data_IF_690598784245
#
_entry.id   IF_690598784245
#
_cell.length_a   1.000
_cell.length_b   1.000
_cell.length_c   1.000
_cell.angle_alpha   90.00
_cell.angle_beta   90.00
_cell.angle_gamma   90.00
#
_symmetry.space_group_name_H-M   'P 1'
#
loop_
_entity.id
_entity.type
_entity.pdbx_description
1 polymer ?
#
# COMPACT_ATOMS: atom_id res chain seq x y z
N UNK A 1 3.40 -59.98 -60.34
CA UNK A 1 2.39 -60.12 -59.37
C UNK A 1 3.30 -59.88 -58.16
N UNK A 2 2.55 -58.62 -57.30
CA UNK A 2 2.95 -58.13 -56.28
C UNK A 2 3.81 -56.85 -56.57
N UNK A 3 2.56 -55.64 -56.75
CA UNK A 3 3.20 -54.39 -56.34
C UNK A 3 2.07 -53.64 -55.81
N UNK A 4 1.42 -53.68 -54.22
CA UNK A 4 1.27 -52.53 -53.52
C UNK A 4 1.26 -53.00 -51.99
N UNK A 5 1.68 -51.81 -51.49
CA UNK A 5 1.46 -51.36 -50.03
C UNK A 5 2.97 -51.20 -49.39
N UNK A 6 3.17 -49.91 -49.63
CA UNK A 6 3.93 -48.80 -49.69
C UNK A 6 3.55 -47.50 -49.21
N UNK A 7 2.28 -47.65 -48.52
CA UNK A 7 1.99 -45.38 -48.93
C UNK A 7 1.48 -45.29 -48.00
N UNK A 8 0.65 -45.88 -46.58
CA UNK A 8 -0.06 -45.42 -45.75
C UNK A 8 0.21 -44.73 -44.41
N UNK A 9 2.03 -45.45 -43.50
CA UNK A 9 2.43 -45.20 -42.55
C UNK A 9 3.08 -43.48 -42.45
N UNK A 10 2.99 -42.52 -43.51
CA UNK A 10 3.46 -41.26 -43.46
C UNK A 10 2.81 -39.96 -42.96
N UNK A 11 1.70 -40.60 -43.08
CA UNK A 11 0.81 -39.02 -43.33
C UNK A 11 -0.02 -39.22 -41.93
N UNK A 12 0.12 -39.93 -41.10
CA UNK A 12 -0.32 -40.14 -39.59
C UNK A 12 0.37 -39.94 -38.47
N UNK A 13 1.48 -39.39 -39.11
CA UNK A 13 2.45 -38.98 -37.84
C UNK A 13 2.84 -37.21 -37.99
N UNK A 14 2.41 -36.58 -39.03
CA UNK A 14 2.28 -35.37 -39.39
C UNK A 14 1.11 -34.09 -38.71
N UNK A 15 -0.34 -35.04 -38.22
CA UNK A 15 -1.63 -33.95 -37.93
C UNK A 15 -1.48 -34.06 -36.57
N UNK A 16 -0.56 -34.91 -35.76
CA UNK A 16 -0.78 -34.85 -34.08
C UNK A 16 0.47 -33.74 -33.52
N UNK A 17 1.54 -32.68 -34.54
CA UNK A 17 1.86 -32.42 -33.82
C UNK A 17 1.93 -30.80 -34.51
N UNK A 18 0.36 -30.37 -34.07
CA UNK A 18 0.00 -28.54 -34.70
C UNK A 18 -1.10 -28.82 -33.34
N UNK A 19 -1.20 -29.40 -32.36
CA UNK A 19 -2.42 -28.89 -32.10
C UNK A 19 -1.88 -29.18 -29.86
N UNK A 20 -0.54 -28.33 -30.01
CA UNK A 20 -0.34 -28.48 -28.75
C UNK A 20 0.04 -26.95 -28.57
N UNK A 21 -0.95 -25.84 -29.32
CA UNK A 21 -0.22 -24.17 -28.89
C UNK A 21 -1.09 -24.42 -27.10
N UNK A 22 -0.31 -24.36 -26.33
CA UNK A 22 -0.28 -24.12 -24.46
C UNK A 22 -1.03 -22.83 -24.83
N UNK A 23 -2.32 -22.93 -24.35
CA UNK A 23 -2.84 -21.43 -23.77
C UNK A 23 -1.45 -21.17 -22.47
N UNK A 24 -0.21 -21.01 -22.55
CA UNK A 24 -0.03 -20.23 -21.53
C UNK A 24 -0.61 -19.38 -20.84
N UNK A 25 -1.69 -19.34 -19.69
CA UNK A 25 -2.29 -18.26 -19.12
C UNK A 25 -1.83 -17.31 -19.56
N UNK A 26 -1.47 -16.26 -19.78
CA UNK A 26 -0.79 -14.92 -19.66
C UNK A 26 -0.92 -14.55 -18.43
N UNK A 27 -0.11 -14.83 -17.42
CA UNK A 27 0.15 -14.31 -16.32
C UNK A 27 -0.02 -12.95 -16.18
N UNK A 28 -0.93 -12.45 -15.71
CA UNK A 28 -1.49 -10.59 -15.91
C UNK A 28 -0.40 -10.67 -14.72
N UNK A 29 0.52 -9.63 -14.37
CA UNK A 29 1.68 -9.58 -13.72
C UNK A 29 0.51 -8.59 -12.62
N UNK A 30 1.42 -9.18 -10.89
CA UNK A 30 0.40 -8.30 -10.23
C UNK A 30 0.39 -7.17 -9.74
N UNK A 31 -1.69 -6.73 -9.71
CA UNK A 31 -1.27 -5.16 -9.97
C UNK A 31 -1.28 -4.45 -8.58
N UNK A 32 -1.02 -3.22 -8.79
CA UNK A 32 -0.81 -1.92 -7.36
C UNK A 32 -2.00 -1.30 -7.57
N UNK A 33 -3.58 -1.15 -6.10
CA UNK A 33 -4.33 -0.67 -5.91
C UNK A 33 -3.83 0.19 -4.75
N UNK A 34 -2.93 1.69 -5.33
CA UNK A 34 -2.94 2.47 -4.66
C UNK A 34 -4.23 3.15 -4.33
N UNK A 35 -4.80 3.77 -2.82
CA UNK A 35 -5.23 5.06 -2.74
C UNK A 35 -4.43 5.97 -1.40
N UNK A 36 -4.25 6.73 -1.77
CA UNK A 36 -3.60 7.95 -1.37
C UNK A 36 -4.41 9.07 -0.80
N UNK A 37 -4.28 9.41 0.49
CA UNK A 37 -5.23 10.79 0.62
C UNK A 37 -4.25 11.39 1.89
N UNK A 38 -4.28 12.65 1.53
CA UNK A 38 -3.91 13.96 1.55
C UNK A 38 -4.56 15.39 2.43
N UNK A 39 -4.59 15.17 3.65
CA UNK A 39 -5.75 16.77 3.81
C UNK A 39 -4.35 17.72 4.96
N UNK A 40 -4.48 18.58 3.53
CA UNK A 40 -3.56 20.24 4.60
C UNK A 40 -4.59 21.28 4.96
N UNK A 41 -5.76 21.28 3.89
CA UNK A 41 -6.83 22.65 4.36
C UNK A 41 -8.05 21.67 4.69
N UNK A 42 -8.22 22.01 6.42
CA UNK A 42 -9.09 21.31 6.64
C UNK A 42 -10.48 22.42 7.02
N UNK A 43 -11.60 22.40 7.39
CA UNK A 43 -12.85 23.25 8.18
C UNK A 43 -11.56 23.76 8.97
N UNK A 44 -11.24 25.28 8.74
CA UNK A 44 -10.88 26.18 9.72
C UNK A 44 -9.44 26.46 9.78
N UNK A 45 -9.24 27.71 9.23
CA UNK A 45 -7.67 28.11 8.98
C UNK A 45 -6.82 27.21 10.47
N UNK A 46 -7.48 27.26 11.18
CA UNK A 46 -6.15 26.84 12.24
C UNK A 46 -5.82 25.23 12.51
N UNK A 47 -6.89 24.51 11.85
CA UNK A 47 -6.27 23.10 11.72
C UNK A 47 -5.95 22.60 10.58
N UNK A 48 -5.16 24.02 9.60
CA UNK A 48 -4.92 23.79 8.29
C UNK A 48 -3.34 22.95 8.82
N UNK A 49 -2.69 22.17 7.74
CA UNK A 49 -1.63 21.49 8.08
C UNK A 49 -0.45 22.15 6.99
N UNK A 50 0.86 21.96 6.32
CA UNK A 50 1.16 22.06 5.38
C UNK A 50 1.79 21.33 3.95
N UNK A 51 2.06 19.58 4.73
CA UNK A 51 2.38 19.06 3.88
C UNK A 51 1.77 17.62 3.17
N UNK A 52 0.44 17.32 4.03
CA UNK A 52 0.13 16.23 3.75
C UNK A 52 -0.57 15.75 2.57
N UNK A 53 -1.13 16.85 1.85
CA UNK A 53 -1.69 17.07 0.40
C UNK A 53 0.01 16.92 -0.68
N UNK A 54 0.58 17.44 -0.30
CA UNK A 54 1.85 16.95 -0.87
C UNK A 54 2.50 15.57 -1.02
N UNK A 55 2.66 15.43 0.32
CA UNK A 55 2.85 13.76 1.30
C UNK A 55 1.73 12.71 0.07
N UNK A 56 0.37 13.29 -0.26
CA UNK A 56 -0.36 11.91 -1.00
C UNK A 56 -0.03 11.88 -2.61
N UNK A 57 0.25 13.26 -3.17
CA UNK A 57 0.62 13.43 -4.44
C UNK A 57 1.94 12.59 -4.67
N UNK A 58 2.74 12.59 -3.92
CA UNK A 58 4.15 12.46 -3.99
C UNK A 58 3.89 10.71 -3.85
N UNK A 59 3.15 10.18 -3.19
CA UNK A 59 2.68 8.84 -3.28
C UNK A 59 1.97 8.42 -4.39
N UNK A 60 1.12 9.03 -5.06
CA UNK A 60 0.40 8.71 -6.19
C UNK A 60 1.43 8.82 -7.20
N UNK A 61 2.34 9.99 -7.83
CA UNK A 61 3.12 9.73 -8.86
C UNK A 61 4.56 9.14 -8.25
N UNK A 62 4.82 8.90 -7.28
CA UNK A 62 5.77 7.39 -6.91
C UNK A 62 4.81 5.63 -7.75
N UNK A 63 3.65 6.17 -6.86
CA UNK A 63 3.26 4.34 -7.83
C UNK A 63 2.66 4.41 -8.82
N UNK A 64 2.73 5.72 -9.55
CA UNK A 64 2.11 5.67 -10.99
C UNK A 64 3.49 5.46 -11.70
N UNK A 65 4.84 5.41 -11.84
CA UNK A 65 5.57 4.98 -12.04
C UNK A 65 5.60 3.93 -13.11
N UNK A 66 4.54 2.48 -11.83
CA UNK A 66 4.57 1.18 -12.01
C UNK A 66 3.70 1.28 -13.13
N UNK A 67 3.95 0.87 -14.43
CA UNK A 67 2.62 0.36 -15.48
C UNK A 67 1.48 -0.19 -14.42
N UNK A 68 1.83 -1.31 -14.15
CA UNK A 68 0.67 -2.14 -13.03
C UNK A 68 -0.15 -1.61 -11.88
N UNK A 69 0.08 -0.08 -11.38
CA UNK A 69 -0.76 0.50 -10.41
C UNK A 69 -1.59 1.41 -11.19
N UNK A 70 -2.62 1.01 -10.32
CA UNK A 70 -4.01 1.57 -10.28
C UNK A 70 -3.72 2.92 -8.99
N UNK A 71 -4.26 3.90 -9.15
CA UNK A 71 -4.26 5.14 -8.37
C UNK A 71 -5.44 5.65 -8.02
N UNK A 72 -5.68 6.23 -7.13
CA UNK A 72 -6.53 7.11 -6.72
C UNK A 72 -6.35 8.50 -5.61
N UNK A 73 -6.53 9.34 -5.81
CA UNK A 73 -6.21 10.62 -4.97
C UNK A 73 -7.38 11.50 -4.49
N UNK A 74 -7.20 11.43 -3.14
CA UNK A 74 -8.11 12.41 -3.02
C UNK A 74 -7.35 13.25 -1.51
N UNK A 75 -7.62 14.28 -2.01
CA UNK A 75 -6.88 15.47 -1.13
C UNK A 75 -7.81 16.71 -0.75
N UNK A 76 -7.73 17.30 0.31
CA UNK A 76 -8.57 18.35 0.77
C UNK A 76 -10.09 18.06 1.04
N UNK A 77 -10.90 18.66 0.36
CA UNK A 77 -12.21 18.95 0.10
C UNK A 77 -12.98 17.68 -0.20
N UNK A 78 -12.17 16.54 -0.94
CA UNK A 78 -12.51 15.77 -2.04
C UNK A 78 -12.43 14.35 -0.72
N UNK A 79 -11.35 14.58 -0.01
CA UNK A 79 -11.16 13.36 0.97
C UNK A 79 -12.19 13.54 2.50
N UNK A 80 -13.45 13.04 2.05
CA UNK A 80 -14.73 13.20 2.40
C UNK A 80 -14.89 12.05 2.88
N UNK A 81 -15.51 11.43 4.43
CA UNK A 81 -15.41 10.21 5.20
C UNK A 81 -15.85 8.92 4.39
N UNK A 82 -17.46 9.91 3.54
CA UNK A 82 -17.56 9.06 2.85
C UNK A 82 -17.07 8.24 1.25
N UNK A 83 -16.48 9.26 0.74
CA UNK A 83 -15.18 9.22 -0.34
C UNK A 83 -14.32 8.53 -0.43
N UNK A 84 -13.28 8.31 0.92
CA UNK A 84 -12.55 7.54 1.63
C UNK A 84 -12.92 5.87 1.25
N UNK A 85 -14.47 5.88 2.07
CA UNK A 85 -15.02 4.59 2.54
C UNK A 85 -15.19 3.86 1.05
N UNK A 86 -15.81 4.52 0.67
CA UNK A 86 -15.71 4.25 -1.29
C UNK A 86 -14.71 4.22 -1.66
N UNK A 87 -13.77 4.70 -1.94
CA UNK A 87 -12.39 4.11 -2.66
C UNK A 87 -11.71 2.93 -2.06
N UNK A 88 -11.88 2.34 -0.66
CA UNK A 88 -11.50 1.51 -0.02
C UNK A 88 -12.30 0.30 -0.45
N UNK A 89 -13.66 0.40 -0.43
CA UNK A 89 -14.44 -0.60 -1.02
C UNK A 89 -14.05 -0.93 -2.39
N UNK A 90 -13.86 -0.32 -3.17
CA UNK A 90 -13.96 0.04 -4.39
C UNK A 90 -12.29 -1.17 -4.85
N UNK A 91 -11.63 -0.26 -4.26
CA UNK A 91 -10.36 -1.17 -4.32
C UNK A 91 -10.27 -2.58 -4.23
N UNK A 92 -11.21 -2.86 -2.51
CA UNK A 92 -10.68 -4.16 -2.15
C UNK A 92 -11.58 -4.72 -2.75
N UNK A 93 -12.52 -4.69 -3.68
CA UNK A 93 -13.65 -5.42 -4.82
C UNK A 93 -13.10 -5.79 -5.82
N UNK A 94 -11.94 -4.68 -6.12
CA UNK A 94 -10.96 -4.97 -7.30
C UNK A 94 -9.75 -6.21 -7.27
N UNK A 95 -9.40 -6.12 -6.36
CA UNK A 95 -7.79 -6.79 -5.74
C UNK A 95 -8.41 -8.19 -5.81
N UNK A 96 -7.18 -9.02 -6.23
CA UNK A 96 -7.07 -10.75 -6.59
C UNK A 96 -6.34 -10.82 -5.61
N UNK A 97 -5.73 -12.26 -4.87
CA UNK A 97 -4.58 -12.61 -3.61
C UNK A 97 -3.61 -12.18 -3.93
N UNK A 98 -3.02 -12.33 -5.45
CA UNK A 98 -1.78 -11.87 -6.06
C UNK A 98 -1.50 -10.17 -6.10
N UNK A 99 -2.86 -9.76 -5.76
CA UNK A 99 -2.38 -8.31 -6.22
C UNK A 99 -2.15 -7.51 -5.16
N UNK A 100 -1.38 -6.46 -4.97
CA UNK A 100 -1.05 -5.26 -3.81
C UNK A 100 -2.04 -4.45 -3.96
N UNK A 101 -2.54 -4.30 -2.09
CA UNK A 101 -2.99 -3.08 -1.95
C UNK A 101 -2.27 -2.27 -1.05
N UNK A 102 -2.47 -0.64 -1.21
CA UNK A 102 -1.77 0.00 -0.36
C UNK A 102 -2.98 1.02 0.15
N UNK A 103 -3.23 1.52 1.00
CA UNK A 103 -4.01 2.88 1.67
C UNK A 103 -2.39 3.61 2.35
N UNK A 104 -2.49 5.14 2.02
CA UNK A 104 -2.07 6.00 1.98
C UNK A 104 -2.66 7.20 2.65
N UNK A 105 -2.23 7.41 4.12
CA UNK A 105 -3.05 8.53 4.53
C UNK A 105 -1.79 9.74 5.25
N UNK A 106 -1.97 11.00 4.33
CA UNK A 106 -1.20 11.84 5.64
C UNK A 106 -2.13 12.84 5.87
N UNK A 107 -2.36 13.94 7.05
CA UNK A 107 -3.18 14.27 7.74
C UNK A 107 -3.27 14.16 9.17
N UNK A 108 -4.34 14.81 9.62
CA UNK A 108 -4.85 14.58 11.33
C UNK A 108 -5.33 13.56 11.58
N UNK A 109 -4.50 13.08 12.92
CA UNK A 109 -4.76 11.72 13.44
C UNK A 109 -5.22 12.10 14.72
N UNK A 110 -6.12 11.05 15.05
CA UNK A 110 -6.60 11.51 16.52
C UNK A 110 -6.78 9.33 17.41
N UNK A 111 -6.52 9.33 18.57
CA UNK A 111 -7.30 8.02 19.31
C UNK A 111 -8.49 7.80 18.47
N UNK A 112 -8.38 6.44 17.60
CA UNK A 112 -9.13 5.83 16.95
C UNK A 112 -9.18 5.85 15.89
N UNK A 113 -9.08 6.85 15.15
CA UNK A 113 -9.07 7.40 13.70
C UNK A 113 -8.00 8.64 12.67
N UNK A 114 -8.25 8.32 11.69
CA UNK A 114 -7.81 9.45 11.07
C UNK A 114 -9.25 10.16 10.99
N UNK A 115 -8.64 11.89 10.48
CA UNK A 115 -9.15 13.10 10.58
C UNK A 115 -9.65 13.12 8.96
N UNK A 116 -10.56 12.91 8.25
CA UNK A 116 -10.89 13.30 7.06
C UNK A 116 -11.97 14.36 7.12
N UNK A 117 -11.82 15.62 5.70
CA UNK A 117 -12.17 16.96 5.42
C UNK A 117 -13.70 16.82 6.48
N UNK A 118 -14.38 16.13 6.35
CA UNK A 118 -16.00 16.29 6.81
C UNK A 118 -16.11 15.44 8.31
N UNK A 119 -14.87 14.67 8.97
CA UNK A 119 -15.67 14.09 10.42
C UNK A 119 -14.19 13.18 10.42
N UNK A 120 -14.66 11.51 10.78
CA UNK A 120 -13.63 10.73 11.48
C UNK A 120 -13.70 9.53 10.57
N UNK A 121 -12.61 9.04 10.28
CA UNK A 121 -12.67 7.80 9.50
C UNK A 121 -12.35 6.40 10.80
N UNK A 122 -12.76 5.93 11.21
CA UNK A 122 -12.14 4.79 12.01
C UNK A 122 -11.12 4.00 11.62
N UNK A 123 -10.45 3.55 12.69
CA UNK A 123 -9.30 2.10 12.28
C UNK A 123 -10.35 1.01 11.89
N UNK A 124 -11.63 1.21 12.74
CA UNK A 124 -12.07 0.16 12.55
C UNK A 124 -13.04 0.04 10.58
N UNK A 125 -13.42 1.05 10.45
CA UNK A 125 -13.65 0.82 8.99
C UNK A 125 -12.85 0.72 7.90
N UNK A 126 -11.27 1.13 8.23
CA UNK A 126 -10.48 1.12 7.25
C UNK A 126 -9.87 -0.47 7.66
N UNK A 127 -9.57 -0.95 8.67
CA UNK A 127 -9.53 -2.64 8.79
C UNK A 127 -10.56 -3.78 8.45
N UNK A 128 -11.66 -3.23 8.69
CA UNK A 128 -12.84 -3.59 7.74
C UNK A 128 -12.45 -3.94 6.37
N UNK A 129 -12.72 -3.22 5.93
CA UNK A 129 -12.63 -2.75 3.97
C UNK A 129 -11.48 -3.49 4.02
N UNK A 130 -9.85 -3.31 4.31
CA UNK A 130 -8.50 -4.30 4.25
C UNK A 130 -9.13 -5.62 4.61
N UNK A 131 -9.90 -6.18 5.04
CA UNK A 131 -10.32 -7.33 5.49
C UNK A 131 -11.35 -7.93 4.41
N UNK A 132 -12.22 -7.76 4.29
CA UNK A 132 -12.71 -7.99 2.73
C UNK A 132 -12.16 -8.12 1.68
N UNK A 133 -10.84 -7.26 1.78
CA UNK A 133 -9.79 -7.37 0.26
C UNK A 133 -9.19 -9.01 0.24
N UNK A 134 -9.24 -9.75 -0.92
CA UNK A 134 -8.78 -10.65 -1.55
C UNK A 134 -7.20 -10.87 -1.51
N UNK A 135 -6.95 -9.42 -1.38
CA UNK A 135 -5.25 -9.52 -1.26
C UNK A 135 -4.80 -10.21 -0.42
N UNK A 136 -3.50 -10.97 -0.43
CA UNK A 136 -2.35 -10.80 0.51
C UNK A 136 -1.32 -10.01 0.60
N UNK A 137 -1.46 -9.01 0.01
CA UNK A 137 -0.34 -8.09 -0.07
C UNK A 137 -0.96 -6.56 0.57
N UNK A 138 -1.60 -6.34 1.70
CA UNK A 138 -2.28 -5.35 2.06
C UNK A 138 -1.29 -4.33 2.79
N UNK A 139 -1.24 -3.44 2.63
CA UNK A 139 -0.63 -1.89 3.98
C UNK A 139 -1.10 -1.09 3.91
N UNK A 140 -1.01 -0.39 4.97
CA UNK A 140 -1.70 1.13 5.30
C UNK A 140 0.03 1.50 5.66
N UNK A 141 -0.07 2.95 5.23
CA UNK A 141 1.12 3.98 5.80
C UNK A 141 0.56 4.97 5.92
N UNK A 142 0.97 5.57 6.95
CA UNK A 142 0.42 6.92 7.82
C UNK A 142 0.99 7.53 8.49
N UNK A 143 1.12 8.75 7.66
CA UNK A 143 1.67 10.04 8.06
C UNK A 143 0.94 11.16 8.85
N UNK A 144 0.77 10.83 9.98
CA UNK A 144 -0.16 11.30 10.85
C UNK A 144 0.12 11.51 12.26
N UNK A 145 -0.31 12.35 13.06
CA UNK A 145 -0.02 12.09 14.62
C UNK A 145 -1.30 10.87 14.95
N UNK A 146 -0.34 10.44 16.79
CA UNK A 146 -0.83 9.62 16.92
C UNK A 146 -0.74 8.23 16.29
N UNK A 147 -0.54 8.07 15.20
CA UNK A 147 -0.44 6.75 14.09
C UNK A 147 -0.35 5.38 14.81
N UNK A 148 0.29 5.31 15.99
CA UNK A 148 0.97 4.30 16.40
C UNK A 148 -0.05 4.01 17.60
N UNK A 149 -1.62 4.86 17.76
CA UNK A 149 -2.53 4.61 18.69
C UNK A 149 -3.56 3.32 17.82
N UNK A 150 -3.32 3.17 16.99
CA UNK A 150 -4.05 2.57 16.28
C UNK A 150 -3.72 0.75 16.63
N UNK A 151 -2.86 0.74 16.87
CA UNK A 151 -2.20 -0.26 17.65
C UNK A 151 -3.00 -0.40 19.16
N UNK A 152 -3.35 0.81 19.83
CA UNK A 152 -3.41 0.57 21.40
C UNK A 152 -4.95 0.82 22.11
N UNK A 153 -5.72 0.70 21.09
CA UNK A 153 -6.88 0.50 21.91
C UNK A 153 -7.24 -0.97 22.41
N UNK A 154 -7.09 -0.53 23.87
CA UNK A 154 -6.92 -1.66 24.78
C UNK A 154 -8.57 -1.78 25.40
N UNK A 155 -9.16 -1.29 24.95
CA UNK A 155 -10.74 -1.03 25.24
C UNK A 155 -11.69 -1.96 24.81
N UNK A 156 -11.28 -2.51 23.95
CA UNK A 156 -12.39 -3.44 23.03
C UNK A 156 -11.50 -4.95 22.81
N UNK A 157 -11.66 -6.38 23.83
CA UNK A 157 -10.97 -7.12 23.62
C UNK A 157 -11.19 -8.02 22.52
N UNK A 158 -11.75 -7.93 21.27
CA UNK A 158 -11.96 -8.68 20.30
C UNK A 158 -11.81 -7.78 19.03
N UNK A 159 -12.01 -6.88 19.09
CA UNK A 159 -11.47 -6.13 17.34
C UNK A 159 -10.32 -5.85 16.93
N UNK A 160 -9.37 -6.30 17.24
CA UNK A 160 -8.28 -6.03 16.63
C UNK A 160 -7.72 -7.43 15.94
N UNK A 161 -8.62 -8.55 16.11
CA UNK A 161 -8.24 -9.59 15.07
C UNK A 161 -8.82 -9.19 13.62
N UNK A 162 -9.00 -8.16 13.15
CA UNK A 162 -9.40 -7.65 12.01
C UNK A 162 -8.18 -7.40 11.19
N UNK A 163 -7.26 -6.79 11.66
CA UNK A 163 -5.69 -6.58 11.13
C UNK A 163 -5.15 -7.52 10.85
N UNK A 164 -5.43 -8.99 11.76
CA UNK A 164 -4.82 -10.27 11.50
C UNK A 164 -5.44 -11.20 9.91
N UNK A 165 -5.26 -9.86 9.43
CA UNK A 165 -5.55 -10.70 7.67
C UNK A 165 -4.40 -10.13 6.59
N UNK A 166 -3.00 -10.49 6.98
CA UNK A 166 -2.00 -9.62 5.66
C UNK A 166 -2.45 -8.48 5.54
N UNK A 167 -2.72 -7.94 6.79
CA UNK A 167 -2.17 -6.12 6.89
C UNK A 167 -1.04 -5.81 7.48
N UNK A 168 -0.17 -4.68 6.69
CA UNK A 168 0.94 -4.17 7.19
C UNK A 168 0.00 -2.79 7.78
N UNK A 169 0.60 -2.45 8.79
CA UNK A 169 0.58 -0.98 9.29
C UNK A 169 2.18 -0.66 9.51
N UNK A 170 2.41 0.57 8.95
CA UNK A 170 3.54 1.09 8.97
C UNK A 170 3.28 2.76 8.78
N UNK A 171 3.72 3.17 10.50
CA UNK A 171 3.21 3.87 10.78
C UNK A 171 4.08 4.84 11.12
N UNK A 172 4.27 6.32 10.97
CA UNK A 172 5.29 7.54 11.14
C UNK A 172 5.64 7.79 12.56
N UNK A 173 5.00 7.70 13.39
CA UNK A 173 5.21 7.99 14.59
C UNK A 173 4.66 6.65 15.95
N UNK A 174 5.22 7.00 16.93
CA UNK A 174 4.25 6.13 18.23
C UNK A 174 3.36 6.52 18.21
N UNK A 175 2.15 5.89 19.40
CA UNK A 175 0.97 6.43 20.17
C UNK A 175 1.35 7.64 20.91
N UNK A 176 2.31 7.99 21.18
CA UNK A 176 2.13 9.12 22.27
C UNK A 176 3.53 10.40 21.26
N UNK A 177 3.55 10.28 19.40
CA UNK A 177 4.78 10.95 19.02
C UNK A 177 3.80 11.65 18.55
N UNK A 178 4.05 12.62 17.74
CA UNK A 178 3.22 13.60 16.73
C UNK A 178 4.41 13.37 15.53
N UNK A 179 4.02 13.19 13.95
CA UNK A 179 4.47 13.62 13.06
C UNK A 179 5.25 15.31 12.61
N UNK A 180 6.20 15.45 12.69
CA UNK A 180 7.06 16.38 12.34
C UNK A 180 7.13 17.02 10.88
N UNK A 181 6.44 17.88 11.25
CA UNK A 181 7.01 19.15 9.77
C UNK A 181 7.89 20.11 10.19
N UNK A 182 8.67 20.42 8.96
CA UNK A 182 9.89 21.63 9.21
C UNK A 182 9.47 22.46 7.85
N UNK A 183 9.84 23.56 7.84
CA UNK A 183 9.85 24.80 6.96
C UNK A 183 10.42 24.22 5.38
N UNK A 184 11.19 23.96 5.67
CA UNK A 184 11.93 23.61 4.45
C UNK A 184 11.86 22.42 3.35
N UNK A 185 11.10 21.56 4.25
CA UNK A 185 11.04 20.24 3.86
C UNK A 185 9.62 20.53 2.71
N UNK A 186 9.16 19.41 1.74
CA UNK A 186 8.14 19.24 1.15
C UNK A 186 7.31 18.04 1.17
N UNK A 187 7.46 17.27 2.01
CA UNK A 187 7.25 16.09 2.68
C UNK A 187 7.33 15.98 3.78
N UNK A 188 6.52 15.01 4.83
CA UNK A 188 6.63 14.52 6.21
C UNK A 188 8.14 13.94 6.04
N UNK A 189 8.50 13.44 7.01
CA UNK A 189 9.90 13.03 7.24
C UNK A 189 10.04 11.47 7.03
N UNK A 190 8.64 11.28 7.27
CA UNK A 190 7.94 9.83 7.33
C UNK A 190 7.65 9.68 5.74
N UNK A 191 7.31 10.58 4.89
CA UNK A 191 6.71 9.95 3.49
C UNK A 191 7.73 10.60 2.56
N UNK A 192 9.12 11.75 3.13
CA UNK A 192 10.03 11.69 2.41
C UNK A 192 10.88 10.12 1.99
N UNK A 193 10.87 9.66 3.47
CA UNK A 193 12.10 8.53 3.63
C UNK A 193 10.99 7.39 2.78
N UNK A 194 9.43 7.11 2.99
CA UNK A 194 8.90 6.05 2.03
C UNK A 194 8.87 6.16 0.56
N UNK A 195 9.55 7.81 0.05
CA UNK A 195 9.78 8.10 -1.41
C UNK A 195 10.50 7.39 -2.16
N UNK A 196 12.12 7.74 -1.11
CA UNK A 196 13.24 7.29 -1.38
C UNK A 196 13.52 5.74 -1.16
N UNK A 197 13.08 4.86 -0.30
CA UNK A 197 12.90 3.84 0.33
C UNK A 197 12.52 3.01 -0.94
N UNK A 198 11.34 3.33 -1.73
CA UNK A 198 10.05 2.70 -2.61
C UNK A 198 10.95 2.80 -3.79
N UNK A 199 11.97 3.68 -3.87
CA UNK A 199 12.18 4.17 -5.31
C UNK A 199 13.51 3.13 -5.57
N UNK A 200 13.79 2.29 -4.15
CA UNK A 200 15.26 1.73 -4.37
C UNK A 200 16.28 2.08 -3.48
N UNK A 201 15.65 2.44 -2.89
CA UNK A 201 17.12 3.31 -1.46
C UNK A 201 16.91 1.75 -0.54
N UNK A 202 15.97 1.15 -0.50
CA UNK A 202 15.51 0.16 0.48
C UNK A 202 16.23 -1.29 -0.14
N UNK A 203 15.99 -1.45 -1.49
CA UNK A 203 16.59 -2.80 -1.90
C UNK A 203 18.06 -3.31 -1.45
N UNK A 204 18.21 -4.02 -0.44
CA UNK A 204 19.51 -3.90 0.09
C UNK A 204 20.28 -4.93 -0.91
N UNK A 205 19.05 -6.27 -1.20
CA UNK A 205 19.40 -7.39 -1.70
C UNK A 205 19.78 -7.23 -3.08
N UNK A 206 18.94 -6.13 -3.82
CA UNK A 206 19.39 -5.38 -5.49
C UNK A 206 18.36 -6.31 -6.22
N UNK A 207 17.27 -7.43 -5.99
CA UNK A 207 16.50 -7.96 -6.45
C UNK A 207 15.50 -7.63 -7.17
N UNK A 208 15.38 -6.00 -6.88
CA UNK A 208 14.46 -4.91 -7.89
C UNK A 208 12.99 -5.13 -6.96
N UNK A 209 12.28 -5.78 -5.61
CA UNK A 209 11.52 -6.18 -5.07
C UNK A 209 12.48 -5.39 -3.49
N UNK A 210 10.86 -4.33 -3.36
CA UNK A 210 11.20 -3.39 -1.98
C UNK A 210 10.18 -4.37 -0.81
N UNK A 211 10.78 -4.90 -0.14
CA UNK A 211 10.06 -5.99 0.95
C UNK A 211 9.66 -5.63 2.27
N UNK A 212 8.74 -5.57 3.14
CA UNK A 212 8.28 -4.96 4.16
C UNK A 212 9.42 -4.96 4.82
N UNK A 213 10.41 -6.05 5.11
CA UNK A 213 11.74 -5.52 6.26
C UNK A 213 12.64 -4.56 5.55
N UNK A 214 12.71 -4.75 4.93
CA UNK A 214 13.91 -3.69 3.66
C UNK A 214 13.25 -2.58 3.85
N UNK A 215 11.77 -2.17 3.41
CA UNK A 215 11.37 -0.60 4.01
C UNK A 215 11.45 0.08 5.34
N UNK A 216 11.04 -0.73 5.95
CA UNK A 216 10.86 -1.09 7.36
C UNK A 216 12.14 -0.82 7.69
N UNK A 217 13.37 -1.39 7.91
CA UNK A 217 14.68 -0.63 7.98
C UNK A 217 15.13 0.60 7.46
N UNK A 218 15.15 0.46 6.07
CA UNK A 218 15.27 2.07 5.80
C UNK A 218 14.70 2.82 6.31
N UNK A 219 13.33 2.95 6.08
CA UNK A 219 12.18 4.59 6.54
C UNK A 219 12.88 4.37 8.11
N UNK A 220 12.76 3.57 9.26
CA UNK A 220 13.27 3.64 10.34
C UNK A 220 14.52 4.32 10.86
N UNK A 221 15.41 4.16 10.10
CA UNK A 221 16.89 4.56 10.38
C UNK A 221 16.93 5.97 10.01
N UNK A 222 16.08 6.03 8.24
CA UNK A 222 16.07 7.34 8.01
C UNK A 222 15.43 8.16 8.70
N UNK A 223 13.84 8.20 9.19
CA UNK A 223 13.33 9.03 10.03
C UNK A 223 14.05 9.02 11.44
N UNK A 224 15.05 8.04 11.87
CA UNK A 224 15.08 8.86 13.20
C UNK A 224 16.50 9.80 12.69
N UNK A 225 17.34 9.47 11.89
CA UNK A 225 18.13 10.17 11.95
C UNK A 225 18.07 11.99 11.09
N UNK A 226 16.78 12.17 10.97
CA UNK A 226 16.09 13.62 9.72
C UNK A 226 15.50 13.91 11.37
N UNK A 227 14.89 13.45 12.13
CA UNK A 227 13.97 14.14 12.84
C UNK A 227 14.74 14.17 14.43
N UNK A 228 15.88 14.21 14.41
CA UNK A 228 16.80 14.19 15.44
C UNK A 228 16.30 13.25 16.70
N UNK A 229 16.21 11.77 16.08
CA UNK A 229 15.32 11.12 17.18
C UNK A 229 14.49 11.45 18.11
N UNK A 230 13.49 12.61 17.36
CA UNK A 230 12.03 12.81 17.88
C UNK A 230 10.67 11.78 17.21
N UNK A 231 11.25 11.53 15.95
CA UNK A 231 10.02 10.52 15.72
C UNK A 231 10.48 9.13 15.36
N UNK A 232 9.91 7.96 15.76
CA UNK A 232 9.87 6.64 15.59
C UNK A 232 9.07 5.70 14.91
N UNK A 233 9.13 5.60 13.56
CA UNK A 233 8.29 5.15 12.80
C UNK A 233 8.24 3.67 13.21
N UNK A 234 6.81 2.89 13.59
CA UNK A 234 6.20 1.77 13.79
C UNK A 234 5.79 1.14 12.71
N UNK A 235 6.19 -0.49 12.79
CA UNK A 235 5.24 -1.50 12.03
C UNK A 235 4.90 -2.82 12.69
N UNK A 236 3.40 -2.86 12.34
CA UNK A 236 2.69 -3.54 12.76
C UNK A 236 1.57 -4.75 12.12
N UNK A 237 1.08 -6.01 12.53
CA UNK A 237 0.40 -6.30 11.73
C UNK A 237 0.87 -7.82 11.67
N UNK A 238 -0.09 -9.01 11.11
CA UNK A 238 0.09 -10.21 11.05
C UNK A 238 0.63 -10.35 9.53
N UNK A 239 1.97 -10.47 9.06
CA UNK A 239 2.18 -10.51 7.49
C UNK A 239 3.65 -10.69 7.69
N UNK A 240 4.37 -11.36 6.06
CA UNK A 240 5.88 -12.45 6.22
C UNK A 240 6.25 -10.67 6.10
N UNK A 241 7.70 -10.84 7.03
CA UNK A 241 8.90 -10.05 6.47
C UNK A 241 9.22 -9.85 4.82
N UNK A 242 8.92 -10.90 4.14
CA UNK A 242 9.03 -11.33 2.85
C UNK A 242 8.04 -10.44 2.08
N UNK A 243 7.13 -9.87 2.50
CA UNK A 243 5.78 -9.60 1.57
C UNK A 243 6.68 -8.00 0.86
N UNK A 244 5.56 -8.46 -0.69
CA UNK A 244 6.39 -7.43 -1.09
C UNK A 244 5.67 -6.02 -1.33
N UNK A 245 6.13 -5.05 -1.17
CA UNK A 245 6.09 -3.18 -1.47
C UNK A 245 5.49 -2.99 -2.75
N UNK A 246 6.50 -3.19 -3.55
CA UNK A 246 6.58 -2.81 -4.69
C UNK A 246 7.81 -3.53 -5.28
N UNK A 247 7.24 -3.68 -7.06
CA UNK A 247 7.96 -4.65 -7.79
C UNK A 247 8.65 -3.61 -8.95
N UNK A 248 9.75 -4.12 -9.59
CA UNK A 248 10.18 -2.79 -11.00
C UNK A 248 11.01 -4.22 -12.15
#
# INVERSE_FOLDING_TARGET
>A
MMHQTFLSHKLCKSLLLTMLLVLTPIMAGAKIYLLSVGISDYPGIQNDLRLPHNDAATMQWLYKENKQAKTVLLMNDKATVANVKTALKNMAAKATANDICVFFFSGHGVKGGFVCYDGFLTYADVASALSACKSNNKMVFADACFSGAIRDNSGVSNKYDSWNHNIMLFLSCRSNEVSIETPTMTNGFFTYALQHGLRGGADKNKDRTITAKELFNYVSAKVKKESNNRQHPVMWGKFPDTMPLIKW
#
